data_IF_862468282053
#
_entry.id   IF_862468282053
#
_cell.length_a   1.000
_cell.length_b   1.000
_cell.length_c   1.000
_cell.angle_alpha   90.00
_cell.angle_beta   90.00
_cell.angle_gamma   90.00
#
_symmetry.space_group_name_H-M   'P 1'
#
loop_
_entity.id
_entity.type
_entity.pdbx_description
1 polymer ?
2 non-polymer ?
3 water ?
#
# COMPACT_ATOMS: atom_id res chain seq x y z
N UNK A 1 11.24 0.63 8.10
CA UNK A 1 11.33 0.35 6.64
C UNK A 1 10.21 1.01 5.85
N UNK A 2 10.45 1.11 4.54
CA UNK A 2 9.51 1.73 3.61
C UNK A 2 9.05 0.68 2.61
N UNK A 3 7.76 0.34 2.69
CA UNK A 3 7.21 -0.68 1.83
C UNK A 3 6.08 -0.20 0.94
N UNK A 4 6.03 -0.76 -0.26
CA UNK A 4 4.98 -0.46 -1.21
C UNK A 4 4.36 -1.82 -1.58
N UNK A 5 3.03 -1.88 -1.57
CA UNK A 5 2.30 -3.11 -1.91
C UNK A 5 1.36 -2.75 -3.07
N UNK A 6 1.53 -3.44 -4.19
CA UNK A 6 0.75 -3.13 -5.38
C UNK A 6 0.15 -4.36 -6.07
N UNK A 7 -0.96 -4.12 -6.77
CA UNK A 7 -1.63 -5.18 -7.51
C UNK A 7 -3.03 -4.76 -7.89
N UNK A 8 -3.70 -5.57 -8.70
CA UNK A 8 -5.07 -5.30 -9.12
C UNK A 8 -5.96 -6.01 -8.11
N UNK A 9 -7.19 -6.33 -8.50
CA UNK A 9 -8.10 -7.02 -7.60
C UNK A 9 -8.68 -6.15 -6.50
N UNK A 10 -7.82 -5.39 -5.83
CA UNK A 10 -8.27 -4.52 -4.76
C UNK A 10 -8.10 -5.07 -3.36
N UNK A 11 -9.20 -5.55 -2.79
CA UNK A 11 -9.19 -6.09 -1.43
C UNK A 11 -8.13 -7.16 -1.19
N UNK A 12 -7.98 -8.11 -2.13
CA UNK A 12 -6.99 -9.16 -1.99
C UNK A 12 -5.62 -8.59 -1.66
N UNK A 13 -5.15 -7.70 -2.53
CA UNK A 13 -3.87 -7.03 -2.35
C UNK A 13 -3.88 -6.17 -1.08
N UNK A 14 -5.00 -5.52 -0.80
CA UNK A 14 -5.07 -4.66 0.37
C UNK A 14 -5.06 -5.51 1.64
N UNK A 15 -5.58 -6.72 1.52
CA UNK A 15 -5.59 -7.63 2.66
C UNK A 15 -4.17 -7.97 3.10
N UNK A 16 -3.27 -8.19 2.13
CA UNK A 16 -1.87 -8.51 2.43
C UNK A 16 -1.20 -7.33 3.09
N UNK A 17 -1.46 -6.14 2.56
CA UNK A 17 -0.86 -4.93 3.10
C UNK A 17 -1.27 -4.72 4.55
N UNK A 18 -2.57 -4.81 4.83
CA UNK A 18 -3.08 -4.62 6.18
C UNK A 18 -2.47 -5.65 7.12
N UNK A 19 -2.29 -6.86 6.60
CA UNK A 19 -1.69 -7.93 7.37
C UNK A 19 -0.28 -7.59 7.78
N UNK A 20 0.51 -7.09 6.83
CA UNK A 20 1.89 -6.73 7.14
C UNK A 20 1.95 -5.56 8.12
N UNK A 21 1.08 -4.57 7.94
CA UNK A 21 1.04 -3.42 8.83
C UNK A 21 0.79 -3.87 10.27
N UNK A 22 -0.24 -4.67 10.48
CA UNK A 22 -0.59 -5.15 11.83
C UNK A 22 0.56 -5.92 12.46
N UNK A 23 1.19 -6.79 11.69
CA UNK A 23 2.32 -7.55 12.22
C UNK A 23 3.48 -6.62 12.53
N UNK A 24 3.66 -5.62 11.67
CA UNK A 24 4.74 -4.66 11.86
C UNK A 24 4.65 -3.85 13.15
N UNK A 25 3.44 -3.63 13.66
CA UNK A 25 3.27 -2.86 14.89
C UNK A 25 4.05 -3.42 16.08
N UNK A 26 4.46 -4.68 15.97
CA UNK A 26 5.24 -5.30 17.04
C UNK A 26 6.69 -4.88 16.97
N UNK A 27 7.14 -4.51 15.78
CA UNK A 27 8.54 -4.11 15.60
C UNK A 27 8.79 -2.63 15.51
N UNK A 28 7.73 -1.84 15.34
CA UNK A 28 7.91 -0.40 15.21
C UNK A 28 6.99 0.35 16.14
N UNK A 29 7.45 1.50 16.61
CA UNK A 29 6.67 2.32 17.52
C UNK A 29 5.61 3.16 16.84
N UNK A 30 5.71 3.26 15.51
CA UNK A 30 4.75 4.04 14.75
C UNK A 30 4.83 3.66 13.27
N UNK A 31 3.66 3.48 12.66
CA UNK A 31 3.61 3.10 11.26
C UNK A 31 2.63 3.99 10.50
N UNK A 32 3.06 4.51 9.36
CA UNK A 32 2.19 5.31 8.51
C UNK A 32 1.62 4.32 7.51
N UNK A 33 0.31 4.12 7.57
CA UNK A 33 -0.36 3.22 6.65
C UNK A 33 -1.03 4.14 5.64
N UNK A 34 -0.62 4.02 4.37
CA UNK A 34 -1.15 4.90 3.33
C UNK A 34 -2.04 4.19 2.33
N UNK A 35 -3.30 4.59 2.29
CA UNK A 35 -4.29 4.02 1.37
C UNK A 35 -4.18 4.82 0.07
N UNK A 36 -3.47 4.26 -0.90
CA UNK A 36 -3.30 4.93 -2.18
C UNK A 36 -4.09 4.23 -3.28
N UNK A 37 -5.04 3.39 -2.87
CA UNK A 37 -5.87 2.68 -3.84
C UNK A 37 -7.32 3.04 -3.57
N UNK A 38 -7.90 3.95 -4.38
CA UNK A 38 -9.29 4.33 -4.16
C UNK A 38 -10.33 3.21 -4.34
N UNK A 39 -9.92 2.10 -4.95
CA UNK A 39 -10.85 0.98 -5.17
C UNK A 39 -11.03 0.02 -4.00
N UNK A 40 -10.19 0.11 -2.98
CA UNK A 40 -10.37 -0.77 -1.83
C UNK A 40 -10.18 0.05 -0.55
N UNK A 41 -10.71 -0.42 0.56
CA UNK A 41 -10.62 0.32 1.81
C UNK A 41 -9.57 -0.23 2.77
N UNK A 42 -8.37 0.37 2.77
CA UNK A 42 -7.29 -0.11 3.64
C UNK A 42 -7.69 -0.09 5.13
N UNK A 43 -8.37 0.97 5.55
CA UNK A 43 -8.77 1.08 6.96
C UNK A 43 -9.66 -0.07 7.44
N UNK A 44 -10.53 -0.51 6.56
CA UNK A 44 -11.46 -1.61 6.84
C UNK A 44 -10.70 -2.89 7.14
N UNK A 45 -9.70 -3.19 6.31
CA UNK A 45 -8.90 -4.40 6.52
C UNK A 45 -7.99 -4.28 7.74
N UNK A 46 -7.79 -3.04 8.21
CA UNK A 46 -6.98 -2.79 9.39
C UNK A 46 -7.81 -2.78 10.66
N UNK A 47 -9.08 -3.15 10.53
CA UNK A 47 -9.92 -3.20 11.72
C UNK A 47 -10.98 -2.13 11.90
N UNK A 48 -11.03 -1.13 11.03
CA UNK A 48 -12.06 -0.11 11.18
C UNK A 48 -13.30 -0.52 10.41
N UNK A 49 -14.42 0.13 10.69
CA UNK A 49 -15.61 -0.18 9.91
C UNK A 49 -15.38 0.65 8.65
N UNK A 50 -16.01 0.28 7.54
CA UNK A 50 -15.86 1.07 6.31
C UNK A 50 -16.26 2.51 6.64
N UNK A 51 -17.25 2.67 7.50
CA UNK A 51 -17.71 4.01 7.89
C UNK A 51 -16.63 4.84 8.60
N UNK A 52 -15.96 4.23 9.59
CA UNK A 52 -14.91 4.93 10.33
C UNK A 52 -13.76 5.32 9.40
N UNK A 53 -13.48 4.47 8.41
CA UNK A 53 -12.41 4.74 7.46
C UNK A 53 -12.76 5.94 6.59
N UNK A 54 -14.01 6.00 6.15
CA UNK A 54 -14.43 7.10 5.29
C UNK A 54 -14.70 8.40 6.01
N UNK A 55 -14.71 8.37 7.33
CA UNK A 55 -14.91 9.58 8.10
C UNK A 55 -13.56 10.31 8.24
N UNK A 56 -12.50 9.65 7.78
CA UNK A 56 -11.14 10.25 7.81
C UNK A 56 -10.99 11.08 6.54
N UNK A 57 -10.81 12.39 6.69
CA UNK A 57 -10.70 13.22 5.51
C UNK A 57 -9.50 12.83 4.64
N UNK A 58 -9.72 12.61 3.34
CA UNK A 58 -8.66 12.21 2.39
C UNK A 58 -7.82 13.42 1.99
N UNK A 59 -6.56 13.17 1.65
CA UNK A 59 -5.63 14.24 1.28
C UNK A 59 -6.23 15.24 0.28
N UNK A 60 -6.85 14.70 -0.76
CA UNK A 60 -7.44 15.51 -1.82
C UNK A 60 -8.52 16.51 -1.36
N UNK A 61 -9.10 16.30 -0.19
CA UNK A 61 -10.13 17.22 0.29
C UNK A 61 -9.66 18.24 1.33
N UNK A 62 -8.36 18.33 1.55
CA UNK A 62 -7.84 19.30 2.53
C UNK A 62 -7.52 20.63 1.83
N UNK A 63 -8.55 21.29 1.32
CA UNK A 63 -8.34 22.55 0.61
C UNK A 63 -7.60 23.64 1.40
N UNK A 64 -7.96 23.84 2.66
CA UNK A 64 -7.29 24.85 3.47
C UNK A 64 -5.79 24.55 3.54
N UNK A 65 -5.44 23.29 3.76
CA UNK A 65 -4.05 22.88 3.84
C UNK A 65 -3.36 22.97 2.48
N UNK A 66 -4.10 22.62 1.43
CA UNK A 66 -3.57 22.66 0.07
C UNK A 66 -3.27 24.11 -0.34
N UNK A 67 -4.12 25.03 0.12
CA UNK A 67 -3.94 26.45 -0.19
C UNK A 67 -2.68 26.93 0.54
N UNK A 68 -2.56 26.52 1.79
CA UNK A 68 -1.43 26.88 2.65
C UNK A 68 -0.09 26.29 2.22
N UNK A 69 -0.12 25.25 1.37
CA UNK A 69 1.12 24.60 0.93
C UNK A 69 1.50 24.80 -0.53
N UNK A 70 0.61 25.39 -1.33
CA UNK A 70 0.90 25.61 -2.74
C UNK A 70 0.68 27.07 -3.14
N UNK A 71 0.09 27.85 -2.23
CA UNK A 71 -0.15 29.24 -2.51
C UNK A 71 -1.64 29.55 -2.58
N UNK A 72 -1.97 30.84 -2.52
CA UNK A 72 -3.37 31.27 -2.58
C UNK A 72 -3.60 32.23 -3.75
N UNK A 73 -4.02 31.68 -4.87
CA UNK A 73 -4.29 32.50 -6.04
C UNK A 73 -3.02 33.11 -6.62
N UNK A 74 -2.54 32.55 -7.71
CA UNK A 74 -1.33 33.05 -8.33
C UNK A 74 -0.07 32.49 -7.70
N UNK A 75 0.08 32.72 -6.39
CA UNK A 75 1.24 32.22 -5.66
C UNK A 75 1.34 30.71 -5.87
N UNK A 76 2.36 30.28 -6.59
CA UNK A 76 2.56 28.87 -6.86
C UNK A 76 3.77 28.29 -6.13
N UNK A 77 3.63 27.05 -5.68
CA UNK A 77 4.70 26.34 -4.98
C UNK A 77 4.72 24.90 -5.46
N UNK A 78 5.80 24.53 -6.15
CA UNK A 78 5.95 23.19 -6.70
C UNK A 78 6.59 22.20 -5.73
N UNK A 79 7.10 22.70 -4.60
CA UNK A 79 7.73 21.83 -3.62
C UNK A 79 7.29 22.12 -2.18
N UNK A 80 6.03 21.78 -1.85
CA UNK A 80 5.45 21.99 -0.53
C UNK A 80 6.13 21.23 0.61
N UNK A 81 6.50 21.94 1.66
CA UNK A 81 7.12 21.34 2.83
C UNK A 81 5.99 20.92 3.75
N UNK A 82 5.62 19.65 3.72
CA UNK A 82 4.53 19.15 4.53
C UNK A 82 4.92 18.03 5.49
N UNK A 83 6.21 17.73 5.57
CA UNK A 83 6.69 16.67 6.43
C UNK A 83 6.47 16.97 7.91
N UNK A 84 6.30 18.24 8.25
CA UNK A 84 6.09 18.60 9.64
C UNK A 84 4.65 18.57 10.09
N UNK A 85 3.72 18.67 9.14
CA UNK A 85 2.28 18.68 9.42
C UNK A 85 1.56 17.35 9.12
N UNK A 86 2.32 16.29 8.91
CA UNK A 86 1.73 14.99 8.59
C UNK A 86 0.62 14.50 9.50
N UNK A 87 0.78 14.69 10.80
CA UNK A 87 -0.23 14.23 11.76
C UNK A 87 -1.59 14.90 11.66
N UNK A 88 -1.71 15.88 10.76
CA UNK A 88 -2.98 16.57 10.55
C UNK A 88 -3.65 15.99 9.32
N UNK A 89 -2.93 15.11 8.62
CA UNK A 89 -3.44 14.53 7.38
C UNK A 89 -4.03 13.13 7.49
N UNK A 90 -4.38 12.73 8.71
CA UNK A 90 -4.96 11.42 8.90
C UNK A 90 -5.44 11.22 10.33
N UNK A 91 -5.66 9.97 10.70
CA UNK A 91 -6.08 9.64 12.06
C UNK A 91 -5.32 8.41 12.55
N UNK A 92 -5.02 8.39 13.84
CA UNK A 92 -4.38 7.24 14.47
C UNK A 92 -5.51 6.22 14.63
N UNK A 93 -5.27 4.99 14.20
CA UNK A 93 -6.26 3.93 14.34
C UNK A 93 -6.14 3.49 15.80
N UNK A 94 -4.92 3.51 16.30
CA UNK A 94 -4.64 3.15 17.68
C UNK A 94 -3.36 3.86 18.10
N UNK A 95 -2.68 3.34 19.12
CA UNK A 95 -1.44 3.96 19.59
C UNK A 95 -0.26 3.94 18.59
N UNK A 96 -0.25 3.02 17.64
CA UNK A 96 0.89 2.94 16.70
C UNK A 96 0.62 3.22 15.22
N UNK A 97 -0.54 2.78 14.72
CA UNK A 97 -0.87 2.94 13.30
C UNK A 97 -1.62 4.22 12.95
N UNK A 98 -1.02 5.00 12.07
CA UNK A 98 -1.59 6.26 11.61
C UNK A 98 -2.01 6.10 10.15
N UNK A 99 -3.32 6.24 9.91
CA UNK A 99 -3.88 6.06 8.58
C UNK A 99 -4.10 7.34 7.76
N UNK A 100 -3.57 7.34 6.55
CA UNK A 100 -3.71 8.47 5.64
C UNK A 100 -4.37 7.93 4.37
N UNK A 101 -5.37 8.66 3.87
CA UNK A 101 -6.07 8.25 2.65
C UNK A 101 -5.80 9.31 1.59
N UNK A 102 -5.27 8.89 0.45
CA UNK A 102 -4.96 9.82 -0.63
C UNK A 102 -6.22 10.41 -1.25
N UNK A 103 -7.19 9.55 -1.54
CA UNK A 103 -8.42 10.01 -2.17
C UNK A 103 -8.21 9.82 -3.66
N UNK A 104 -9.27 9.88 -4.45
CA UNK A 104 -9.10 9.67 -5.87
C UNK A 104 -8.82 10.93 -6.68
N UNK A 105 -7.91 10.80 -7.63
CA UNK A 105 -7.52 11.90 -8.50
C UNK A 105 -8.57 12.09 -9.59
N UNK A 106 -8.81 13.33 -9.98
CA UNK A 106 -9.77 13.60 -11.04
C UNK A 106 -9.07 13.30 -12.36
N UNK A 107 -9.31 12.10 -12.88
CA UNK A 107 -8.71 11.62 -14.12
C UNK A 107 -8.36 12.71 -15.15
N UNK A 108 -9.29 13.64 -15.37
CA UNK A 108 -9.04 14.70 -16.33
C UNK A 108 -10.31 15.33 -16.89
N UNK A 109 -10.78 16.38 -16.24
CA UNK A 109 -11.99 17.04 -16.69
C UNK A 109 -11.83 18.48 -17.11
N UNK A 110 -10.79 18.77 -17.89
CA UNK A 110 -10.53 20.12 -18.38
C UNK A 110 -10.26 21.14 -17.27
N UNK A 111 -10.38 20.72 -16.03
CA UNK A 111 -10.15 21.60 -14.89
C UNK A 111 -8.69 21.48 -14.43
N UNK A 112 -8.18 22.51 -13.75
CA UNK A 112 -6.81 22.49 -13.27
C UNK A 112 -6.75 21.81 -11.91
N UNK A 113 -5.90 20.79 -11.79
CA UNK A 113 -5.74 20.06 -10.54
C UNK A 113 -4.26 19.98 -10.13
N UNK A 114 -3.48 20.92 -10.65
CA UNK A 114 -2.07 20.98 -10.35
C UNK A 114 -1.77 21.18 -8.86
N UNK A 115 -2.44 22.07 -8.21
CA UNK A 115 -2.24 22.31 -6.84
C UNK A 115 -2.51 21.03 -5.97
N UNK A 116 -3.62 20.38 -6.28
CA UNK A 116 -4.00 19.14 -5.61
C UNK A 116 -2.94 18.06 -5.77
N UNK A 117 -2.57 17.77 -7.01
CA UNK A 117 -1.56 16.75 -7.30
C UNK A 117 -0.20 17.08 -6.68
N UNK A 118 0.14 18.36 -6.62
CA UNK A 118 1.41 18.76 -6.03
C UNK A 118 1.38 18.44 -4.53
N UNK A 119 0.23 18.71 -3.91
CA UNK A 119 0.06 18.46 -2.49
C UNK A 119 0.20 16.98 -2.16
N UNK A 120 -0.47 16.12 -2.93
CA UNK A 120 -0.37 14.68 -2.72
C UNK A 120 1.07 14.24 -2.86
N UNK A 121 1.70 14.67 -3.94
CA UNK A 121 3.09 14.34 -4.19
C UNK A 121 4.02 14.74 -3.07
N UNK A 122 3.78 15.92 -2.49
CA UNK A 122 4.64 16.38 -1.40
C UNK A 122 4.49 15.51 -0.15
N UNK A 123 3.28 15.01 0.09
CA UNK A 123 3.03 14.14 1.25
C UNK A 123 3.71 12.79 1.04
N UNK A 124 3.62 12.26 -0.16
CA UNK A 124 4.24 10.97 -0.43
C UNK A 124 5.75 11.12 -0.27
N UNK A 125 6.29 12.22 -0.79
CA UNK A 125 7.73 12.50 -0.72
C UNK A 125 8.19 12.57 0.73
N UNK A 126 7.46 13.34 1.55
CA UNK A 126 7.76 13.49 2.96
C UNK A 126 7.81 12.12 3.68
N UNK A 127 6.77 11.32 3.48
CA UNK A 127 6.68 10.01 4.12
C UNK A 127 7.86 9.08 3.82
N UNK A 128 8.22 8.98 2.55
CA UNK A 128 9.30 8.10 2.15
C UNK A 128 10.71 8.61 2.36
N UNK A 129 10.91 9.91 2.14
CA UNK A 129 12.24 10.48 2.23
C UNK A 129 12.59 11.25 3.50
N UNK A 130 11.60 11.91 4.09
CA UNK A 130 11.89 12.69 5.28
C UNK A 130 11.61 12.02 6.62
N UNK A 131 10.46 11.37 6.74
CA UNK A 131 10.11 10.70 7.99
C UNK A 131 10.96 9.47 8.24
N UNK A 132 11.29 9.25 9.51
CA UNK A 132 12.09 8.10 9.90
C UNK A 132 11.22 6.86 10.10
N UNK A 133 9.98 7.06 10.54
CA UNK A 133 9.04 5.99 10.81
C UNK A 133 8.77 5.07 9.63
N UNK A 134 8.30 3.87 9.97
CA UNK A 134 7.93 2.87 8.99
C UNK A 134 6.74 3.34 8.19
N UNK A 135 6.72 2.95 6.92
CA UNK A 135 5.65 3.34 6.03
C UNK A 135 5.27 2.16 5.15
N UNK A 136 3.97 1.90 5.04
CA UNK A 136 3.46 0.85 4.14
C UNK A 136 2.41 1.55 3.28
N UNK A 137 2.67 1.63 1.98
CA UNK A 137 1.70 2.28 1.11
C UNK A 137 1.07 1.29 0.12
N UNK A 138 -0.25 1.16 0.23
CA UNK A 138 -1.04 0.27 -0.62
C UNK A 138 -1.41 1.00 -1.91
N UNK A 139 -1.14 0.39 -3.06
CA UNK A 139 -1.44 1.10 -4.30
C UNK A 139 -1.89 0.21 -5.45
N UNK A 140 -2.39 0.85 -6.50
CA UNK A 140 -2.85 0.14 -7.68
C UNK A 140 -1.69 -0.35 -8.53
N UNK A 141 -2.01 -1.19 -9.51
CA UNK A 141 -1.01 -1.78 -10.40
C UNK A 141 -0.13 -0.76 -11.15
N UNK A 142 -0.61 0.47 -11.27
CA UNK A 142 0.16 1.49 -11.95
C UNK A 142 1.20 2.22 -11.12
N UNK A 143 1.17 2.00 -9.79
CA UNK A 143 2.09 2.65 -8.85
C UNK A 143 2.39 4.09 -9.26
N UNK A 144 1.36 4.83 -9.67
CA UNK A 144 1.56 6.19 -10.13
C UNK A 144 1.96 7.24 -9.09
N UNK A 145 1.92 6.89 -7.80
CA UNK A 145 2.29 7.88 -6.80
C UNK A 145 3.79 7.90 -6.54
N UNK A 146 4.49 6.87 -6.97
CA UNK A 146 5.94 6.80 -6.77
C UNK A 146 6.68 7.54 -7.88
N UNK A 147 7.77 8.20 -7.51
CA UNK A 147 8.59 8.93 -8.48
C UNK A 147 10.00 8.37 -8.33
N UNK A 148 10.89 8.73 -9.24
CA UNK A 148 12.28 8.25 -9.15
C UNK A 148 12.89 8.70 -7.82
N UNK A 149 12.53 9.90 -7.38
CA UNK A 149 13.05 10.40 -6.11
C UNK A 149 12.67 9.51 -4.92
N UNK A 150 11.38 9.30 -4.75
CA UNK A 150 10.91 8.48 -3.64
C UNK A 150 11.26 7.01 -3.82
N UNK A 151 11.37 6.56 -5.08
CA UNK A 151 11.70 5.16 -5.32
C UNK A 151 13.02 4.73 -4.68
N UNK A 152 13.95 5.66 -4.55
CA UNK A 152 15.25 5.35 -3.95
C UNK A 152 15.12 5.05 -2.46
N UNK A 153 13.99 5.42 -1.85
CA UNK A 153 13.80 5.18 -0.41
C UNK A 153 13.02 3.91 -0.10
N UNK A 154 12.35 3.37 -1.12
CA UNK A 154 11.57 2.15 -0.97
C UNK A 154 12.47 0.94 -0.69
N UNK A 155 12.20 0.22 0.41
CA UNK A 155 13.01 -0.94 0.74
C UNK A 155 12.57 -2.16 -0.08
N UNK A 156 11.29 -2.23 -0.40
CA UNK A 156 10.80 -3.35 -1.19
C UNK A 156 9.44 -3.04 -1.76
N UNK A 157 9.23 -3.51 -2.99
CA UNK A 157 7.95 -3.37 -3.66
C UNK A 157 7.40 -4.80 -3.67
N UNK A 158 6.19 -4.96 -3.14
CA UNK A 158 5.57 -6.27 -3.11
C UNK A 158 4.39 -6.28 -4.08
N UNK A 159 4.48 -7.16 -5.07
CA UNK A 159 3.43 -7.29 -6.04
C UNK A 159 2.59 -8.48 -5.59
N UNK A 160 1.29 -8.28 -5.48
CA UNK A 160 0.39 -9.35 -5.09
C UNK A 160 -0.40 -9.77 -6.34
N UNK A 161 -0.35 -11.06 -6.66
CA UNK A 161 -1.03 -11.56 -7.85
C UNK A 161 -1.74 -12.88 -7.53
N UNK A 162 -2.61 -13.30 -8.45
CA UNK A 162 -3.34 -14.57 -8.35
C UNK A 162 -2.66 -15.55 -9.31
N UNK A 163 -2.80 -16.86 -9.06
CA UNK A 163 -2.16 -17.84 -9.93
C UNK A 163 -2.75 -18.11 -11.31
N UNK A 164 -2.73 -17.10 -12.19
CA UNK A 164 -3.23 -17.29 -13.55
C UNK A 164 -2.48 -16.40 -14.53
N UNK A 165 -2.47 -16.81 -15.79
CA UNK A 165 -1.76 -16.09 -16.82
C UNK A 165 -1.90 -14.57 -16.82
N UNK A 166 -3.13 -14.08 -16.80
CA UNK A 166 -3.35 -12.63 -16.82
C UNK A 166 -2.83 -11.91 -15.59
N UNK A 167 -2.98 -12.50 -14.41
CA UNK A 167 -2.50 -11.85 -13.18
C UNK A 167 -0.97 -11.86 -13.12
N UNK A 168 -0.36 -12.92 -13.62
CA UNK A 168 1.09 -13.05 -13.65
C UNK A 168 1.66 -11.95 -14.53
N UNK A 169 1.00 -11.70 -15.66
CA UNK A 169 1.41 -10.66 -16.59
C UNK A 169 1.35 -9.30 -15.88
N UNK A 170 0.27 -9.09 -15.14
CA UNK A 170 0.11 -7.84 -14.40
C UNK A 170 1.31 -7.63 -13.49
N UNK A 171 1.64 -8.66 -12.71
CA UNK A 171 2.78 -8.60 -11.81
C UNK A 171 4.11 -8.30 -12.49
N UNK A 172 4.35 -8.93 -13.64
CA UNK A 172 5.59 -8.70 -14.37
C UNK A 172 5.65 -7.25 -14.85
N UNK A 173 4.49 -6.66 -15.12
CA UNK A 173 4.46 -5.27 -15.56
C UNK A 173 4.73 -4.36 -14.37
N UNK A 174 4.26 -4.77 -13.19
CA UNK A 174 4.51 -4.00 -11.97
C UNK A 174 6.03 -4.00 -11.78
N UNK A 175 6.63 -5.18 -11.93
CA UNK A 175 8.08 -5.32 -11.77
C UNK A 175 8.86 -4.46 -12.76
N UNK A 176 8.32 -4.35 -13.97
CA UNK A 176 8.93 -3.55 -15.02
C UNK A 176 8.91 -2.06 -14.64
N UNK A 177 7.74 -1.57 -14.24
CA UNK A 177 7.59 -0.17 -13.86
C UNK A 177 8.46 0.18 -12.65
N UNK A 178 8.52 -0.72 -11.68
CA UNK A 178 9.30 -0.49 -10.46
C UNK A 178 10.81 -0.41 -10.78
N UNK A 179 11.28 -1.34 -11.61
CA UNK A 179 12.68 -1.33 -11.97
C UNK A 179 13.02 -0.05 -12.73
N UNK A 180 12.14 0.34 -13.64
CA UNK A 180 12.35 1.55 -14.44
C UNK A 180 12.43 2.78 -13.54
N UNK A 181 11.62 2.78 -12.48
CA UNK A 181 11.58 3.89 -11.55
C UNK A 181 12.82 3.83 -10.64
N UNK A 182 13.47 2.68 -10.61
CA UNK A 182 14.66 2.57 -9.80
C UNK A 182 14.50 1.84 -8.48
N UNK A 183 13.39 1.14 -8.28
CA UNK A 183 13.20 0.42 -7.03
C UNK A 183 14.14 -0.78 -7.01
N UNK A 184 14.89 -0.89 -5.93
CA UNK A 184 15.89 -1.94 -5.74
C UNK A 184 15.42 -3.39 -5.64
N UNK A 185 14.34 -3.65 -4.92
CA UNK A 185 13.84 -5.02 -4.78
C UNK A 185 12.34 -5.17 -4.99
N UNK A 186 11.97 -6.13 -5.84
CA UNK A 186 10.56 -6.42 -6.08
C UNK A 186 10.38 -7.89 -5.70
N UNK A 187 9.35 -8.19 -4.92
CA UNK A 187 9.07 -9.56 -4.50
C UNK A 187 7.57 -9.84 -4.65
N UNK A 188 7.21 -11.11 -4.71
CA UNK A 188 5.81 -11.47 -4.90
C UNK A 188 5.16 -12.22 -3.76
N UNK A 189 3.84 -12.00 -3.61
CA UNK A 189 3.04 -12.75 -2.67
C UNK A 189 1.91 -13.27 -3.57
N UNK A 190 1.78 -14.59 -3.64
CA UNK A 190 0.76 -15.21 -4.47
C UNK A 190 -0.46 -15.43 -3.61
N UNK A 191 -1.59 -14.89 -4.04
CA UNK A 191 -2.80 -14.99 -3.25
C UNK A 191 -3.92 -15.78 -3.93
N UNK A 192 -4.87 -16.25 -3.12
CA UNK A 192 -6.01 -17.01 -3.60
C UNK A 192 -5.65 -18.28 -4.37
N UNK A 193 -4.66 -19.00 -3.86
CA UNK A 193 -4.27 -20.27 -4.50
C UNK A 193 -5.29 -21.37 -4.16
N UNK A 194 -5.86 -21.98 -5.19
CA UNK A 194 -6.87 -23.03 -4.99
C UNK A 194 -6.40 -24.47 -5.17
N UNK A 195 -5.38 -24.67 -6.00
CA UNK A 195 -4.89 -26.02 -6.25
C UNK A 195 -3.39 -26.05 -6.54
N UNK A 196 -2.84 -27.26 -6.57
CA UNK A 196 -1.41 -27.41 -6.78
C UNK A 196 -0.98 -27.10 -8.22
N UNK A 197 -1.88 -27.33 -9.16
CA UNK A 197 -1.60 -27.05 -10.57
C UNK A 197 -1.25 -25.56 -10.68
N UNK A 198 -2.01 -24.73 -9.97
CA UNK A 198 -1.77 -23.29 -9.97
C UNK A 198 -0.38 -22.96 -9.39
N UNK A 199 0.04 -23.67 -8.35
CA UNK A 199 1.35 -23.45 -7.75
C UNK A 199 2.45 -23.80 -8.77
N UNK A 200 2.20 -24.82 -9.57
CA UNK A 200 3.16 -25.23 -10.59
C UNK A 200 3.21 -24.14 -11.66
N UNK A 201 2.07 -23.52 -11.95
CA UNK A 201 2.05 -22.46 -12.97
C UNK A 201 2.95 -21.30 -12.51
N UNK A 202 2.82 -20.95 -11.23
CA UNK A 202 3.61 -19.87 -10.66
C UNK A 202 5.09 -20.19 -10.79
N UNK A 203 5.47 -21.37 -10.32
CA UNK A 203 6.85 -21.80 -10.38
C UNK A 203 7.40 -21.78 -11.81
N UNK A 204 6.52 -21.98 -12.78
CA UNK A 204 6.95 -21.98 -14.17
C UNK A 204 7.26 -20.59 -14.72
N UNK A 205 6.50 -19.58 -14.29
CA UNK A 205 6.69 -18.23 -14.80
C UNK A 205 7.47 -17.28 -13.89
N UNK A 206 7.61 -17.63 -12.62
CA UNK A 206 8.31 -16.76 -11.69
C UNK A 206 9.42 -17.45 -10.94
N UNK A 207 10.54 -16.74 -10.71
CA UNK A 207 11.67 -17.30 -9.98
C UNK A 207 11.20 -17.53 -8.55
N UNK A 208 11.44 -18.72 -8.01
CA UNK A 208 10.98 -19.01 -6.66
C UNK A 208 11.65 -18.19 -5.56
N UNK A 209 12.87 -17.72 -5.80
CA UNK A 209 13.55 -16.92 -4.79
C UNK A 209 12.90 -15.54 -4.68
N UNK A 210 12.15 -15.17 -5.71
CA UNK A 210 11.45 -13.88 -5.75
C UNK A 210 10.06 -13.97 -5.09
N UNK A 211 9.66 -15.17 -4.70
CA UNK A 211 8.35 -15.37 -4.07
C UNK A 211 8.46 -15.36 -2.54
N UNK A 212 7.89 -14.31 -1.94
CA UNK A 212 7.90 -14.14 -0.48
C UNK A 212 7.07 -15.20 0.21
N UNK A 213 5.91 -15.51 -0.38
CA UNK A 213 5.03 -16.51 0.20
C UNK A 213 3.78 -16.77 -0.63
N UNK A 214 3.08 -17.83 -0.26
CA UNK A 214 1.87 -18.25 -0.97
C UNK A 214 0.71 -18.27 0.02
N UNK A 215 -0.40 -17.65 -0.36
CA UNK A 215 -1.56 -17.61 0.54
C UNK A 215 -2.72 -18.40 -0.09
N UNK A 216 -3.11 -19.50 0.55
CA UNK A 216 -4.21 -20.31 0.02
C UNK A 216 -5.53 -19.57 0.04
N UNK A 217 -6.37 -19.87 -0.94
CA UNK A 217 -7.69 -19.26 -1.02
C UNK A 217 -8.48 -19.74 0.19
N UNK A 218 -9.25 -18.85 0.80
CA UNK A 218 -10.04 -19.23 1.97
C UNK A 218 -11.53 -19.14 1.67
N UNK A 219 -12.25 -20.23 1.94
CA UNK A 219 -13.69 -20.24 1.70
C UNK A 219 -14.36 -19.34 2.72
N UNK A 220 -13.77 -19.25 3.91
CA UNK A 220 -14.30 -18.41 4.97
C UNK A 220 -13.85 -16.98 4.74
N UNK A 221 -13.21 -16.74 3.59
CA UNK A 221 -12.72 -15.42 3.22
C UNK A 221 -13.64 -14.75 2.19
N UNK A 222 -14.37 -15.58 1.45
CA UNK A 222 -15.30 -15.07 0.44
C UNK A 222 -16.65 -14.76 1.09
N UNK A 223 -16.95 -15.47 2.17
CA UNK A 223 -18.20 -15.28 2.90
C UNK A 223 -17.95 -14.69 4.28
N UNK A 224 -16.76 -14.15 4.49
CA UNK A 224 -16.39 -13.55 5.77
C UNK A 224 -15.12 -12.71 5.65
N UNK A 225 -15.27 -11.48 5.15
CA UNK A 225 -14.14 -10.58 4.99
C UNK A 225 -14.51 -9.18 5.45
N UNK A 226 -15.50 -9.09 6.34
CA UNK A 226 -15.95 -7.80 6.86
C UNK A 226 -16.56 -7.94 8.26
N UNK A 227 -16.06 -8.91 9.02
CA UNK A 227 -16.56 -9.13 10.38
C UNK A 227 -15.41 -9.32 11.37
N UNK A 228 -14.70 -10.44 11.25
CA UNK A 228 -13.59 -10.72 12.15
C UNK A 228 -12.27 -10.21 11.61
N UNK A 229 -12.24 -8.93 11.23
CA UNK A 229 -11.05 -8.28 10.70
C UNK A 229 -10.41 -9.09 9.58
N UNK A 230 -9.11 -9.39 9.70
CA UNK A 230 -8.45 -10.14 8.63
C UNK A 230 -7.43 -11.21 9.01
N UNK A 231 -6.52 -11.47 8.06
CA UNK A 231 -5.48 -12.48 8.20
C UNK A 231 -4.43 -12.25 9.28
N UNK A 232 -4.47 -11.09 9.92
CA UNK A 232 -3.50 -10.82 10.98
C UNK A 232 -4.01 -11.25 12.35
N UNK A 233 -5.26 -11.70 12.43
CA UNK A 233 -5.80 -12.13 13.71
C UNK A 233 -5.31 -13.55 14.05
N UNK A 234 -5.02 -13.77 15.33
CA UNK A 234 -4.50 -15.05 15.78
C UNK A 234 -5.41 -16.24 15.57
N UNK A 235 -6.67 -15.99 15.21
CA UNK A 235 -7.63 -17.07 14.95
C UNK A 235 -7.73 -17.38 13.46
N UNK A 236 -7.17 -16.51 12.63
CA UNK A 236 -7.22 -16.71 11.19
C UNK A 236 -6.26 -17.81 10.74
N UNK A 237 -6.71 -18.67 9.82
CA UNK A 237 -5.88 -19.76 9.31
C UNK A 237 -4.57 -19.33 8.63
N UNK A 238 -4.52 -18.10 8.14
CA UNK A 238 -3.32 -17.59 7.47
C UNK A 238 -2.34 -16.90 8.42
N UNK A 239 -2.73 -16.80 9.69
CA UNK A 239 -1.92 -16.16 10.73
C UNK A 239 -0.44 -16.55 10.72
N UNK A 240 -0.17 -17.84 10.87
CA UNK A 240 1.21 -18.32 10.91
C UNK A 240 1.90 -18.09 9.58
N UNK A 241 1.24 -18.49 8.50
CA UNK A 241 1.79 -18.31 7.17
C UNK A 241 2.17 -16.84 6.95
N UNK A 242 1.33 -15.93 7.42
CA UNK A 242 1.62 -14.50 7.26
C UNK A 242 2.88 -14.07 8.01
N UNK A 243 3.14 -14.68 9.16
CA UNK A 243 4.34 -14.32 9.91
C UNK A 243 5.61 -14.84 9.22
N UNK A 244 5.47 -15.91 8.45
CA UNK A 244 6.58 -16.49 7.70
C UNK A 244 6.93 -15.51 6.57
N UNK A 245 5.89 -14.98 5.94
CA UNK A 245 6.05 -14.01 4.87
C UNK A 245 6.75 -12.76 5.43
N UNK A 246 6.33 -12.34 6.63
CA UNK A 246 6.92 -11.17 7.28
C UNK A 246 8.40 -11.41 7.61
N UNK A 247 8.71 -12.58 8.13
CA UNK A 247 10.11 -12.89 8.46
C UNK A 247 11.00 -12.87 7.24
N UNK A 248 10.52 -13.42 6.11
CA UNK A 248 11.33 -13.42 4.90
C UNK A 248 11.57 -11.99 4.43
N UNK A 249 10.54 -11.16 4.56
CA UNK A 249 10.62 -9.74 4.21
C UNK A 249 11.71 -9.07 5.07
N UNK A 250 11.56 -9.19 6.40
CA UNK A 250 12.54 -8.61 7.31
C UNK A 250 13.96 -9.07 6.98
N UNK A 251 14.16 -10.37 6.78
CA UNK A 251 15.49 -10.88 6.43
C UNK A 251 15.97 -10.29 5.11
N UNK A 252 15.08 -10.18 4.13
CA UNK A 252 15.43 -9.62 2.83
C UNK A 252 15.93 -8.18 2.92
N UNK A 253 15.20 -7.36 3.68
CA UNK A 253 15.52 -5.95 3.82
C UNK A 253 16.75 -5.68 4.69
N UNK A 254 16.95 -6.50 5.72
CA UNK A 254 18.09 -6.34 6.60
C UNK A 254 17.92 -5.22 7.62
#
# INVERSE_FOLDING_TARGET
MKLAVAGKGGVGKTTVAAGLIKIMASDYDKIYAVDGDPDSCLGQTLGLSIEEAYAITPLIEMKDEIREKTGDGGLLILNPKVDGDLDKYGRYIDDKIFLIRMGEIKKGGSQCYCRENSFLGSVVSALFLDKKEAVVMDMGAGIEHLTRGTAKAVDMMIAVIEPNLNSIKTGLNIEKLAGDLGIKKVRYVINKVRNIKEEKLIKKHLPEDKILGIIPYNELFIELSLKGEEIWQSTNPAFVNLHDIYQKLRLEVG
#
